data_IF_690888830684
#
_entry.id   IF_690888830684
#
_cell.length_a   1.000
_cell.length_b   1.000
_cell.length_c   1.000
_cell.angle_alpha   90.00
_cell.angle_beta   90.00
_cell.angle_gamma   90.00
#
_symmetry.space_group_name_H-M   'P 1'
#
loop_
_entity.id
_entity.type
_entity.pdbx_description
1 polymer ?
#
# COMPACT_ATOMS: atom_id res chain seq x y z
N UNK A 1 62.55 -52.33 54.95
CA UNK A 1 62.57 -50.81 54.06
C UNK A 1 61.16 -50.65 54.04
N UNK A 2 60.35 -49.81 54.36
CA UNK A 2 60.27 -48.66 54.79
C UNK A 2 60.20 -47.67 53.59
N UNK A 3 59.16 -46.98 53.49
CA UNK A 3 58.54 -46.37 53.91
C UNK A 3 57.45 -44.96 52.96
N UNK A 4 56.49 -44.64 53.83
CA UNK A 4 55.49 -43.53 53.24
C UNK A 4 55.93 -42.46 52.54
N UNK A 5 55.92 -41.44 51.99
CA UNK A 5 55.72 -40.43 51.83
C UNK A 5 54.32 -39.93 50.47
N UNK A 6 53.52 -39.26 51.02
CA UNK A 6 52.50 -38.46 50.36
C UNK A 6 53.23 -36.97 50.38
N UNK A 7 52.61 -36.63 48.88
CA UNK A 7 52.71 -35.22 48.17
C UNK A 7 51.46 -35.19 47.34
N UNK A 8 50.41 -34.86 48.55
CA UNK A 8 49.97 -33.20 48.40
C UNK A 8 49.43 -32.96 46.76
N UNK A 9 47.84 -32.86 46.51
CA UNK A 9 47.16 -32.43 45.58
C UNK A 9 47.54 -31.07 44.98
N UNK A 10 47.43 -31.01 43.86
CA UNK A 10 46.99 -29.51 43.32
C UNK A 10 46.25 -30.27 41.95
N UNK A 11 44.96 -30.04 42.77
CA UNK A 11 43.69 -30.07 41.38
C UNK A 11 44.00 -28.63 41.22
N UNK A 12 44.61 -28.81 39.42
CA UNK A 12 43.86 -27.35 38.59
C UNK A 12 42.70 -28.21 38.21
N UNK A 13 41.69 -27.06 38.78
CA UNK A 13 40.04 -26.99 37.86
C UNK A 13 40.37 -26.07 36.68
N UNK A 14 40.78 -26.61 35.68
CA UNK A 14 40.27 -26.08 34.53
C UNK A 14 38.89 -26.07 34.38
N UNK A 15 38.43 -24.44 34.76
CA UNK A 15 36.57 -24.21 34.53
C UNK A 15 36.87 -23.79 32.95
N UNK A 16 36.42 -24.94 31.63
CA UNK A 16 36.51 -24.59 30.88
C UNK A 16 34.88 -23.66 30.78
N UNK A 17 34.86 -21.91 31.02
CA UNK A 17 34.21 -21.34 30.68
C UNK A 17 33.83 -21.13 29.25
N UNK A 18 32.97 -22.06 28.98
CA UNK A 18 31.61 -21.69 27.57
C UNK A 18 31.65 -20.40 27.56
N UNK A 19 31.89 -19.36 27.12
CA UNK A 19 31.32 -18.03 26.37
C UNK A 19 30.86 -18.38 25.52
N UNK A 20 29.16 -18.29 25.78
CA UNK A 20 27.94 -18.57 24.94
C UNK A 20 27.72 -16.92 24.68
N UNK A 21 29.03 -16.24 23.68
CA UNK A 21 28.55 -15.23 23.14
C UNK A 21 27.29 -15.37 22.09
N UNK A 22 26.37 -15.56 22.44
CA UNK A 22 25.42 -15.04 21.27
C UNK A 22 25.85 -14.04 20.13
N UNK A 23 26.36 -14.33 18.96
CA UNK A 23 26.80 -13.83 18.17
C UNK A 23 25.06 -13.34 17.22
N UNK A 24 24.49 -11.80 17.69
CA UNK A 24 23.29 -11.09 17.05
C UNK A 24 23.96 -10.64 15.88
N UNK A 25 23.47 -11.81 14.78
CA UNK A 25 23.29 -11.31 13.30
C UNK A 25 22.54 -9.97 13.43
N UNK A 26 22.67 -8.79 13.67
CA UNK A 26 22.40 -7.33 12.73
C UNK A 26 22.71 -7.21 11.65
N UNK A 27 22.76 -7.85 10.68
CA UNK A 27 23.17 -7.03 9.48
C UNK A 27 21.98 -7.21 8.50
N UNK A 28 21.75 -5.64 8.65
CA UNK A 28 21.17 -4.78 7.58
C UNK A 28 21.22 -3.53 7.90
N UNK A 29 22.24 -3.21 6.87
CA UNK A 29 22.80 -1.62 6.80
C UNK A 29 21.50 -1.47 4.83
N UNK A 30 20.81 -0.81 5.56
CA UNK A 30 19.85 0.13 4.60
C UNK A 30 20.47 2.03 4.60
N UNK A 31 21.41 2.46 3.81
CA UNK A 31 21.88 3.95 3.67
C UNK A 31 21.15 4.08 3.17
N UNK A 32 20.98 5.45 3.64
CA UNK A 32 20.70 6.58 3.17
C UNK A 32 18.81 6.93 2.60
N UNK A 33 18.64 7.72 3.65
CA UNK A 33 17.24 8.06 3.60
C UNK A 33 16.14 8.31 4.53
N UNK A 34 15.37 9.45 5.23
CA UNK A 34 14.69 9.10 6.12
C UNK A 34 12.73 8.59 5.86
N UNK A 35 13.35 7.29 5.19
CA UNK A 35 11.39 6.52 4.52
C UNK A 35 11.81 5.49 5.76
N UNK A 36 11.67 5.54 6.82
CA UNK A 36 11.42 4.20 7.20
C UNK A 36 10.19 3.63 6.57
N UNK A 37 10.70 1.97 6.51
CA UNK A 37 9.91 1.17 5.70
C UNK A 37 8.64 0.76 6.56
N UNK A 38 7.53 1.71 6.64
CA UNK A 38 6.23 1.69 7.48
C UNK A 38 5.68 0.51 6.55
N UNK A 39 5.56 -0.59 7.25
CA UNK A 39 4.57 -1.54 6.60
C UNK A 39 3.24 -0.68 6.33
N UNK A 40 3.13 -0.33 4.95
CA UNK A 40 1.14 0.22 5.09
C UNK A 40 0.52 -0.30 3.99
N UNK A 41 -0.40 -0.19 4.35
CA UNK A 41 -1.93 -0.53 3.86
C UNK A 41 -1.78 -0.52 1.88
N UNK A 42 -2.18 -1.01 1.61
CA UNK A 42 -2.15 -1.48 -0.21
C UNK A 42 -3.61 -1.58 -0.77
N UNK A 43 -3.88 -0.57 -1.73
CA UNK A 43 -4.93 -0.56 -2.44
C UNK A 43 -4.72 -1.37 -3.95
N UNK A 44 -5.42 -2.49 -4.23
CA UNK A 44 -5.07 -3.03 -5.43
C UNK A 44 -6.46 -3.06 -6.28
N UNK A 45 -6.09 -2.03 -7.82
CA UNK A 45 -7.12 -2.03 -8.73
C UNK A 45 -6.67 -3.07 -9.52
N UNK A 46 -7.81 -3.85 -10.41
CA UNK A 46 -7.59 -5.04 -11.43
C UNK A 46 -8.22 -4.20 -12.67
N UNK A 47 -7.96 -3.73 -13.84
CA UNK A 47 -8.74 -2.93 -14.58
C UNK A 47 -9.21 -3.93 -15.47
N UNK A 48 -8.95 -4.85 -15.39
CA UNK A 48 -9.63 -6.29 -16.25
C UNK A 48 -10.67 -7.24 -15.46
N UNK A 49 -10.36 -7.24 -14.09
CA UNK A 49 -11.52 -7.86 -13.22
C UNK A 49 -12.35 -6.63 -12.81
N UNK A 50 -12.42 -5.81 -13.17
CA UNK A 50 -13.05 -4.27 -12.53
C UNK A 50 -13.50 -4.21 -11.14
N UNK A 51 -12.47 -4.76 -10.14
CA UNK A 51 -12.42 -5.15 -9.29
C UNK A 51 -11.10 -4.29 -8.32
N UNK A 52 -11.26 -4.12 -6.88
CA UNK A 52 -10.62 -3.44 -6.48
C UNK A 52 -10.05 -4.69 -4.97
N UNK A 53 -9.68 -4.47 -4.19
CA UNK A 53 -8.59 -4.99 -2.77
C UNK A 53 -7.92 -4.02 -2.35
N UNK A 54 -8.23 -4.03 -0.67
CA UNK A 54 -7.77 -3.88 0.61
C UNK A 54 -6.77 -4.67 1.07
N UNK A 55 -5.63 -4.58 1.34
CA UNK A 55 -4.55 -5.19 1.43
C UNK A 55 -3.72 -4.64 3.19
N UNK A 56 -3.97 -4.89 4.08
CA UNK A 56 -3.31 -3.97 5.38
C UNK A 56 -1.84 -3.91 5.27
N UNK A 57 -1.04 -3.66 5.89
CA UNK A 57 0.32 -3.67 5.98
C UNK A 57 0.77 -4.91 6.38
N UNK A 58 0.03 -6.02 6.98
CA UNK A 58 0.40 -7.27 7.74
C UNK A 58 0.38 -8.23 6.10
N UNK A 59 -0.45 -7.48 5.14
CA UNK A 59 -0.46 -8.39 3.44
C UNK A 59 -1.59 -9.15 3.76
N UNK A 60 -2.93 -9.36 4.35
CA UNK A 60 -3.70 -9.38 4.82
C UNK A 60 -5.22 -8.98 3.97
N UNK A 61 -5.65 -9.24 3.29
CA UNK A 61 -7.06 -9.01 2.27
C UNK A 61 -8.34 -8.19 3.40
N UNK A 62 -8.27 -7.09 3.73
CA UNK A 62 -9.26 -6.94 4.77
C UNK A 62 -10.87 -6.38 4.05
N UNK A 63 -10.95 -6.28 2.86
CA UNK A 63 -11.60 -5.78 1.78
C UNK A 63 -11.55 -6.08 0.78
N UNK A 64 -12.69 -6.28 0.08
CA UNK A 64 -12.44 -6.28 -1.92
C UNK A 64 -14.09 -5.08 -2.01
N UNK A 65 -13.93 -5.25 -3.43
CA UNK A 65 -15.47 -4.32 -4.45
C UNK A 65 -15.05 -4.00 -5.52
N UNK A 66 -16.49 -4.05 -6.25
CA UNK A 66 -16.43 -3.12 -7.64
C UNK A 66 -15.84 -2.13 -8.01
N UNK A 67 -15.08 -2.11 -8.72
CA UNK A 67 -14.37 -0.69 -9.63
C UNK A 67 -14.79 -0.51 -11.11
N UNK A 68 -14.38 0.34 -11.35
CA UNK A 68 -14.23 1.10 -13.24
C UNK A 68 -13.45 2.08 -13.28
N UNK A 69 -12.12 1.76 -13.80
CA UNK A 69 -11.40 2.81 -14.36
C UNK A 69 -11.94 3.60 -15.52
N UNK A 70 -10.32 3.72 -16.20
CA UNK A 70 -10.42 4.65 -17.14
C UNK A 70 -10.56 3.75 -18.57
N UNK A 71 -11.48 4.45 -18.81
CA UNK A 71 -11.99 4.02 -20.70
C UNK A 71 -11.01 3.70 -21.59
N UNK A 72 -11.62 2.17 -22.56
CA UNK A 72 -10.31 2.58 -23.29
C UNK A 72 -9.75 3.71 -24.60
N UNK A 73 -11.20 4.40 -24.60
CA UNK A 73 -11.28 5.69 -25.37
C UNK A 73 -12.09 6.70 -24.71
N UNK A 74 -11.88 8.12 -24.63
CA UNK A 74 -12.89 9.14 -24.45
C UNK A 74 -13.11 10.21 -25.43
N UNK A 75 -14.55 10.22 -25.61
CA UNK A 75 -14.56 11.04 -26.87
C UNK A 75 -14.53 12.39 -26.93
N UNK A 76 -14.47 12.94 -25.83
CA UNK A 76 -14.93 14.44 -25.40
C UNK A 76 -13.24 14.55 -25.43
N UNK A 77 -12.62 14.06 -24.92
CA UNK A 77 -11.11 14.61 -25.21
C UNK A 77 -10.36 13.64 -26.06
N UNK A 78 -10.76 12.99 -27.31
CA UNK A 78 -10.40 12.09 -28.50
C UNK A 78 -9.07 11.43 -28.02
N UNK A 79 -8.73 11.09 -26.90
CA UNK A 79 -7.85 10.26 -26.65
C UNK A 79 -8.24 8.94 -25.75
N UNK A 80 -6.97 8.05 -25.47
CA UNK A 80 -7.32 7.29 -24.80
C UNK A 80 -7.52 7.49 -22.89
N UNK A 81 -8.27 6.99 -22.03
CA UNK A 81 -8.36 6.88 -20.72
C UNK A 81 -8.43 6.55 -20.01
N UNK A 82 -7.23 5.16 -20.23
CA UNK A 82 -7.02 4.53 -19.19
C UNK A 82 -6.06 4.71 -17.79
N UNK A 83 -6.99 4.24 -17.08
CA UNK A 83 -6.13 4.22 -15.68
C UNK A 83 -4.75 3.92 -15.99
N UNK A 84 -3.58 5.17 -15.75
CA UNK A 84 -2.14 4.34 -16.31
C UNK A 84 -2.12 3.05 -15.28
N UNK A 85 -1.26 1.94 -15.68
CA UNK A 85 -0.88 1.01 -14.62
C UNK A 85 0.50 1.52 -14.30
N UNK A 86 0.81 0.71 -13.04
CA UNK A 86 1.74 0.92 -11.85
C UNK A 86 1.55 1.08 -10.60
N UNK A 87 2.37 1.70 -9.84
CA UNK A 87 2.70 1.70 -8.29
C UNK A 87 2.33 3.24 -8.29
N UNK A 88 1.61 3.21 -7.24
CA UNK A 88 1.41 4.92 -6.65
C UNK A 88 1.48 5.25 -5.33
N UNK A 89 1.27 6.42 -4.57
CA UNK A 89 1.38 6.60 -3.28
C UNK A 89 -0.11 7.57 -3.24
N UNK A 90 -1.11 7.75 -2.21
CA UNK A 90 -1.62 8.74 -1.87
C UNK A 90 -1.06 9.84 -1.31
N UNK A 91 -0.92 11.15 -1.79
CA UNK A 91 -0.28 12.36 -1.98
C UNK A 91 -1.57 13.47 -1.29
N UNK A 92 -2.92 13.13 -1.37
CA UNK A 92 -3.86 13.97 -1.11
C UNK A 92 -5.63 13.07 -1.39
N UNK A 93 -6.38 13.56 0.04
CA UNK A 93 -7.74 13.00 0.01
C UNK A 93 -8.73 14.13 0.66
N UNK A 94 -9.85 14.85 0.39
CA UNK A 94 -10.82 15.05 0.75
C UNK A 94 -12.27 14.05 0.78
N UNK A 95 -12.98 14.65 1.48
CA UNK A 95 -14.26 14.15 2.07
C UNK A 95 -15.23 14.32 0.97
N UNK A 96 -16.61 13.79 1.34
CA UNK A 96 -17.83 13.70 0.96
C UNK A 96 -18.28 14.62 -0.50
N UNK A 97 -18.18 15.89 -0.13
CA UNK A 97 -17.85 16.77 -1.12
C UNK A 97 -16.82 17.58 -1.98
N UNK A 98 -15.98 16.73 -2.52
CA UNK A 98 -14.89 16.44 -2.96
C UNK A 98 -15.26 16.29 -4.30
N UNK A 99 -15.03 17.40 -5.63
CA UNK A 99 -15.26 17.47 -6.85
C UNK A 99 -14.42 17.76 -7.62
N UNK A 100 -13.83 17.05 -9.22
CA UNK A 100 -13.13 17.56 -9.77
C UNK A 100 -13.24 18.99 -10.13
N UNK A 101 -11.70 19.42 -10.60
CA UNK A 101 -11.08 20.56 -11.07
C UNK A 101 -11.49 20.61 -12.56
N UNK A 102 -11.32 19.71 -13.21
CA UNK A 102 -11.56 19.20 -14.49
C UNK A 102 -12.50 18.77 -15.46
N UNK A 103 -13.43 18.37 -14.72
CA UNK A 103 -14.61 17.67 -15.29
C UNK A 103 -15.82 18.11 -14.95
N UNK A 104 -16.79 17.82 -15.40
CA UNK A 104 -16.53 18.28 -17.23
C UNK A 104 -15.95 19.40 -17.42
N UNK A 105 -15.84 18.66 -19.20
CA UNK A 105 -14.67 19.68 -19.31
C UNK A 105 -15.04 21.08 -19.52
N UNK A 106 -14.20 22.25 -19.34
CA UNK A 106 -14.50 23.38 -19.40
C UNK A 106 -15.40 23.79 -18.18
N UNK A 107 -15.76 22.99 -17.53
CA UNK A 107 -17.26 23.68 -16.32
C UNK A 107 -16.16 23.33 -14.89
N UNK A 108 -15.82 22.00 -15.09
CA UNK A 108 -15.34 21.55 -13.63
C UNK A 108 -16.58 21.49 -12.72
N UNK A 109 -16.46 20.88 -11.48
CA UNK A 109 -17.55 20.92 -10.52
C UNK A 109 -17.96 19.28 -10.62
N UNK A 110 -17.45 18.03 -11.18
CA UNK A 110 -18.39 16.77 -11.25
C UNK A 110 -17.82 16.51 -9.44
N UNK A 111 -18.93 15.70 -9.24
CA UNK A 111 -19.03 15.12 -7.60
C UNK A 111 -18.05 13.82 -7.58
N UNK A 112 -17.29 14.22 -6.79
CA UNK A 112 -15.86 13.15 -6.44
C UNK A 112 -16.21 12.56 -5.43
N UNK A 113 -17.13 11.82 -4.86
CA UNK A 113 -17.16 12.16 -2.95
C UNK A 113 -16.09 11.02 -2.41
N UNK A 114 -15.94 11.88 -1.54
CA UNK A 114 -14.65 10.82 -0.74
C UNK A 114 -13.34 10.40 -1.96
N UNK A 115 -12.82 11.64 -2.72
CA UNK A 115 -11.78 11.56 -3.19
C UNK A 115 -10.27 11.42 -2.98
N UNK A 116 -9.23 9.84 -3.55
CA UNK A 116 -8.20 9.74 -2.92
C UNK A 116 -7.14 9.77 -3.62
N UNK A 117 -6.53 10.85 -4.47
CA UNK A 117 -5.51 11.41 -5.55
C UNK A 117 -4.21 10.30 -4.94
N UNK A 118 -3.76 9.44 -5.95
CA UNK A 118 -2.56 8.92 -6.25
C UNK A 118 -1.82 9.18 -7.11
N UNK A 119 -2.43 10.21 -8.45
CA UNK A 119 -1.37 10.90 -9.15
C UNK A 119 -2.32 12.67 -9.42
N UNK A 120 -1.74 13.19 -9.68
CA UNK A 120 -2.00 14.76 -10.35
C UNK A 120 -2.94 15.13 -10.88
N UNK A 121 -3.43 13.63 -11.40
CA UNK A 121 -5.07 13.88 -12.36
C UNK A 121 -5.68 12.53 -11.81
N UNK A 122 -4.94 11.48 -11.35
CA UNK A 122 -6.17 10.47 -10.84
C UNK A 122 -6.24 10.29 -9.37
N UNK A 123 -7.35 9.98 -8.83
CA UNK A 123 -8.10 9.35 -8.21
C UNK A 123 -8.74 8.13 -7.97
N UNK A 124 -8.90 7.83 -6.99
CA UNK A 124 -10.04 6.88 -6.53
C UNK A 124 -11.06 7.60 -5.81
N UNK A 125 -12.48 7.36 -6.24
CA UNK A 125 -13.64 8.12 -5.35
C UNK A 125 -14.87 7.67 -5.36
N UNK A 126 -15.69 7.98 -5.06
CA UNK A 126 -17.20 7.60 -4.95
C UNK A 126 -17.92 7.80 -6.44
N UNK A 127 -18.62 6.97 -6.58
CA UNK A 127 -19.35 7.03 -8.01
C UNK A 127 -20.68 6.17 -8.17
N UNK A 128 -22.05 6.94 -8.11
CA UNK A 128 -23.15 5.76 -8.23
C UNK A 128 -22.93 5.45 -9.71
N UNK A 129 -22.41 5.20 -11.27
CA UNK A 129 -22.05 4.78 -12.19
C UNK A 129 -20.69 3.88 -12.07
N UNK A 130 -20.48 2.66 -11.66
CA UNK A 130 -19.50 1.42 -11.54
C UNK A 130 -20.03 0.33 -12.17
N UNK A 131 -19.92 0.86 -13.58
CA UNK A 131 -20.63 -0.16 -14.64
C UNK A 131 -19.74 -1.46 -15.17
N UNK A 132 -20.10 -2.59 -15.71
CA UNK A 132 -19.33 -4.00 -15.66
C UNK A 132 -18.43 -3.91 -17.00
N UNK A 133 -17.65 -2.50 -17.41
CA UNK A 133 -16.75 -2.21 -18.01
C UNK A 133 -15.55 -0.72 -17.18
N UNK A 134 -14.83 -0.40 -17.60
CA UNK A 134 -14.09 0.72 -17.63
C UNK A 134 -14.64 1.80 -18.39
N UNK A 135 -15.06 3.15 -17.47
CA UNK A 135 -16.09 3.55 -18.17
C UNK A 135 -15.67 5.66 -17.76
N UNK A 136 -14.64 5.35 -16.79
CA UNK A 136 -13.91 6.43 -15.97
C UNK A 136 -13.51 7.46 -17.15
N UNK A 137 -12.74 8.74 -17.31
CA UNK A 137 -11.44 9.73 -17.72
C UNK A 137 -10.39 8.98 -17.14
N UNK A 138 -10.05 8.11 -16.21
CA UNK A 138 -9.02 7.64 -15.70
C UNK A 138 -8.99 7.84 -14.52
N UNK A 139 -9.31 8.38 -13.50
CA UNK A 139 -10.19 7.67 -12.40
C UNK A 139 -10.69 6.63 -11.82
N UNK A 140 -10.49 5.97 -10.52
CA UNK A 140 -10.81 4.54 -10.05
C UNK A 140 -12.36 4.51 -9.53
N UNK A 141 -13.20 4.55 -10.25
CA UNK A 141 -14.58 4.53 -9.35
C UNK A 141 -15.29 3.72 -8.84
N UNK A 142 -15.03 3.46 -7.21
CA UNK A 142 -16.10 2.78 -6.36
C UNK A 142 -17.16 3.28 -6.03
N UNK A 143 -17.84 1.87 -5.45
CA UNK A 143 -19.33 2.74 -4.91
C UNK A 143 -19.19 3.90 -3.55
N UNK A 144 -20.28 4.85 -3.83
CA UNK A 144 -19.92 5.34 -2.58
C UNK A 144 -20.15 5.07 -1.01
N UNK A 145 -20.25 4.00 -0.68
CA UNK A 145 -20.54 3.60 0.77
C UNK A 145 -18.52 2.88 0.73
N UNK A 146 -18.14 2.07 -0.18
CA UNK A 146 -17.06 1.80 -0.24
C UNK A 146 -16.18 2.93 -0.35
N UNK A 147 -15.78 4.18 -1.17
CA UNK A 147 -15.00 4.80 -1.31
C UNK A 147 -15.06 5.75 0.37
N UNK A 148 -16.16 6.01 0.93
CA UNK A 148 -16.71 6.44 2.08
C UNK A 148 -15.60 5.20 3.25
N UNK A 149 -15.83 4.13 3.27
CA UNK A 149 -14.99 3.54 4.13
C UNK A 149 -13.55 3.39 3.57
N UNK A 150 -12.84 3.33 2.60
CA UNK A 150 -11.77 3.88 2.05
C UNK A 150 -11.15 4.65 2.47
N UNK A 151 -11.51 6.27 2.65
CA UNK A 151 -11.28 7.32 2.36
C UNK A 151 -11.20 7.01 4.26
N UNK A 152 -12.27 7.10 4.83
CA UNK A 152 -12.07 7.49 6.41
C UNK A 152 -11.73 6.31 7.26
N UNK A 153 -11.01 4.82 6.86
CA UNK A 153 -10.55 3.94 8.13
C UNK A 153 -9.43 3.29 7.33
N UNK A 154 -9.46 3.46 6.37
CA UNK A 154 -8.02 2.27 5.42
C UNK A 154 -6.99 3.38 4.91
N UNK A 155 -7.36 4.61 3.93
CA UNK A 155 -6.32 4.91 2.78
C UNK A 155 -5.96 6.28 3.83
N UNK A 156 -4.60 6.33 3.92
CA UNK A 156 -4.01 7.22 4.52
C UNK A 156 -3.34 7.77 3.47
N UNK A 157 -2.89 8.90 3.53
CA UNK A 157 -2.02 9.91 2.65
C UNK A 157 -0.48 8.57 2.81
N UNK A 158 0.11 8.12 1.75
CA UNK A 158 1.55 7.28 2.01
C UNK A 158 1.05 6.09 1.24
N UNK A 159 -0.41 5.76 1.24
CA UNK A 159 -1.01 4.58 0.89
C UNK A 159 -0.57 4.09 0.08
N UNK A 160 0.25 2.80 -0.21
CA UNK A 160 0.46 2.16 -1.55
C UNK A 160 -0.76 2.45 -2.38
N UNK A 161 -0.56 2.76 -3.87
CA UNK A 161 -1.67 2.01 -5.11
C UNK A 161 -1.32 1.28 -5.97
N UNK A 162 -1.73 0.47 -6.20
CA UNK A 162 -1.18 -0.66 -6.94
C UNK A 162 -2.22 -0.50 -8.78
N UNK A 163 -2.04 -0.01 -9.62
CA UNK A 163 -3.31 -0.43 -10.55
C UNK A 163 -2.28 -1.73 -11.51
N UNK A 164 -3.14 -2.69 -11.76
CA UNK A 164 -2.51 -3.89 -12.25
C UNK A 164 -2.89 -4.16 -13.69
N UNK A 165 -2.43 -4.01 -14.99
CA UNK A 165 -2.09 -4.23 -16.05
C UNK A 165 -3.52 -4.40 -16.77
N UNK A 166 -3.81 -3.28 -17.93
CA UNK A 166 -4.67 -3.65 -18.70
C UNK A 166 -4.79 -4.94 -20.01
#
# INVERSE_FOLDING_TARGET
MEARNLRKLFALFFIFFSINASYADNSFTMTNGPYINVASNTFIFNPRKLSWVAVSSNGKVVRSGKASGGSHYCRDIRRSCKTPSGTYRIFSKSGAGCRSSRYPLGKGGAPMPYCMFFSKYYAIHGSPDVPNYNASHGCIRVRPGDAKWLNQNFIKIGTKVIVQPY
#
